data_IF_619810823701
#
_entry.id   IF_619810823701
#
_cell.length_a   1.000
_cell.length_b   1.000
_cell.length_c   1.000
_cell.angle_alpha   90.00
_cell.angle_beta   90.00
_cell.angle_gamma   90.00
#
_symmetry.space_group_name_H-M   'P 1'
#
loop_
_entity.id
_entity.type
_entity.pdbx_description
1 polymer ?
#
# COMPACT_ATOMS: atom_id res chain seq x y z
N UNK A 1 8.77 -30.09 -29.86
CA UNK A 1 7.70 -29.45 -29.06
C UNK A 1 8.35 -28.67 -27.77
N UNK A 2 9.67 -28.23 -28.05
CA UNK A 2 10.31 -27.81 -26.33
C UNK A 2 10.22 -26.47 -26.04
N UNK A 3 9.83 -25.43 -27.25
CA UNK A 3 9.45 -24.09 -26.92
C UNK A 3 8.32 -23.90 -25.90
N UNK A 4 7.25 -24.78 -25.96
CA UNK A 4 5.95 -24.77 -24.83
C UNK A 4 6.41 -25.28 -23.47
N UNK A 5 7.25 -25.77 -23.68
CA UNK A 5 7.65 -26.37 -22.30
C UNK A 5 8.19 -25.29 -21.08
N UNK A 6 9.59 -24.40 -21.82
CA UNK A 6 10.19 -22.83 -21.76
C UNK A 6 8.90 -21.99 -20.69
N UNK A 7 7.95 -21.66 -21.69
CA UNK A 7 6.93 -20.57 -21.65
C UNK A 7 6.19 -20.79 -20.67
N UNK A 8 5.31 -22.20 -20.57
CA UNK A 8 5.25 -22.56 -19.08
C UNK A 8 5.68 -22.07 -17.74
N UNK A 9 6.97 -22.64 -17.64
CA UNK A 9 8.09 -22.32 -17.01
C UNK A 9 8.03 -20.86 -16.33
N UNK A 10 8.42 -20.03 -17.58
CA UNK A 10 8.25 -18.88 -17.45
C UNK A 10 7.62 -17.92 -16.73
N UNK A 11 6.19 -18.32 -17.50
CA UNK A 11 4.97 -18.01 -17.33
C UNK A 11 4.73 -18.37 -15.73
N UNK A 12 4.88 -19.59 -15.18
CA UNK A 12 4.88 -20.20 -13.67
C UNK A 12 5.77 -19.25 -12.65
N UNK A 13 6.62 -18.86 -13.02
CA UNK A 13 7.72 -18.30 -12.38
C UNK A 13 7.50 -16.54 -12.48
N UNK A 14 7.35 -15.98 -13.61
CA UNK A 14 6.42 -14.90 -13.73
C UNK A 14 5.27 -14.54 -12.52
N UNK A 15 4.46 -15.27 -12.06
CA UNK A 15 2.95 -15.66 -10.93
C UNK A 15 3.55 -15.64 -9.91
N UNK A 16 4.50 -16.87 -9.45
CA UNK A 16 5.20 -16.44 -8.23
C UNK A 16 6.00 -15.60 -7.89
N UNK A 17 6.60 -14.83 -9.06
CA UNK A 17 6.99 -13.62 -8.36
C UNK A 17 6.23 -12.72 -8.47
N UNK A 18 5.28 -12.31 -8.85
CA UNK A 18 4.34 -11.03 -8.96
C UNK A 18 3.82 -11.67 -7.02
N UNK A 19 3.19 -12.52 -6.76
CA UNK A 19 2.64 -12.99 -5.69
C UNK A 19 3.73 -12.95 -4.28
N UNK A 20 4.60 -13.40 -4.57
CA UNK A 20 6.07 -12.63 -3.22
C UNK A 20 5.76 -10.96 -3.57
N UNK A 21 6.12 -10.30 -4.68
CA UNK A 21 5.97 -8.87 -4.49
C UNK A 21 5.17 -8.36 -3.65
N UNK A 22 3.42 -9.18 -4.60
CA UNK A 22 2.20 -8.20 -3.50
C UNK A 22 2.60 -8.77 -2.34
N UNK A 23 2.70 -9.24 -1.78
CA UNK A 23 2.48 -10.62 -0.19
C UNK A 23 3.95 -9.51 0.80
N UNK A 24 5.14 -9.17 0.13
CA UNK A 24 5.94 -7.89 0.71
C UNK A 24 5.43 -6.73 0.76
N UNK A 25 4.64 -6.05 -0.28
CA UNK A 25 3.71 -4.97 -0.02
C UNK A 25 2.96 -5.06 0.42
N UNK A 26 1.70 -6.09 0.71
CA UNK A 26 0.64 -6.35 2.13
C UNK A 26 1.74 -6.33 3.42
N UNK A 27 2.49 -7.01 3.55
CA UNK A 27 3.51 -6.75 5.09
C UNK A 27 3.87 -5.66 5.23
N UNK A 28 4.37 -4.58 4.22
CA UNK A 28 5.03 -3.64 4.43
C UNK A 28 3.86 -2.26 5.22
N UNK A 29 2.16 -2.17 4.45
CA UNK A 29 1.77 -1.73 5.02
C UNK A 29 0.36 -1.68 5.87
N UNK A 30 0.87 -3.00 6.59
CA UNK A 30 0.30 -3.42 7.84
C UNK A 30 0.52 -2.96 8.75
N UNK A 31 1.72 -1.98 9.03
CA UNK A 31 2.15 -0.81 10.12
C UNK A 31 1.18 0.34 9.86
N UNK A 32 0.72 0.55 8.31
CA UNK A 32 -0.46 1.36 8.10
C UNK A 32 -1.66 1.26 8.15
N UNK A 33 -2.20 0.12 7.89
CA UNK A 33 -3.49 -0.72 8.81
C UNK A 33 -3.36 -0.40 10.03
N UNK A 34 -2.48 -0.96 11.07
CA UNK A 34 -2.95 -0.45 12.19
C UNK A 34 -2.82 0.43 12.56
N UNK A 35 -2.25 1.73 11.95
CA UNK A 35 -2.52 3.36 12.87
C UNK A 35 -3.77 3.81 12.26
N UNK A 36 -4.00 3.35 10.95
CA UNK A 36 -5.74 3.62 10.62
C UNK A 36 -7.16 2.78 11.53
N UNK A 37 -6.47 1.79 12.54
CA UNK A 37 -7.31 1.43 13.51
C UNK A 37 -7.27 2.31 14.48
N UNK A 38 -5.93 2.54 15.36
CA UNK A 38 -6.12 3.25 16.11
C UNK A 38 -6.40 5.01 15.92
N UNK A 39 -7.12 4.99 16.87
CA UNK A 39 -8.01 6.28 16.94
C UNK A 39 -7.58 7.71 17.09
N UNK A 40 -6.07 8.16 17.08
CA UNK A 40 -5.51 8.75 17.73
C UNK A 40 -4.56 9.08 16.76
N UNK A 41 -3.95 8.02 15.80
CA UNK A 41 -3.39 8.14 14.37
C UNK A 41 -4.14 8.31 13.47
N UNK A 42 -4.96 7.38 13.33
CA UNK A 42 -5.65 7.60 12.12
C UNK A 42 -6.47 8.97 11.18
N UNK A 43 -6.63 9.96 12.03
CA UNK A 43 -6.66 11.46 11.23
C UNK A 43 -5.50 12.01 11.01
N UNK A 44 -4.44 11.21 11.25
CA UNK A 44 -3.23 12.22 10.67
C UNK A 44 -2.58 11.52 9.55
N UNK A 45 -2.74 9.73 9.83
CA UNK A 45 -2.43 9.12 8.49
C UNK A 45 -3.43 8.70 7.01
N UNK A 46 -4.70 10.05 7.91
CA UNK A 46 -6.06 9.33 6.51
C UNK A 46 -5.30 11.23 5.92
N UNK A 47 -5.04 12.19 6.36
CA UNK A 47 -4.94 13.57 6.63
C UNK A 47 -3.72 13.38 5.19
N UNK A 48 -2.65 13.03 5.32
CA UNK A 48 -2.02 12.60 4.70
C UNK A 48 -1.57 11.97 3.34
N UNK A 49 -2.28 10.66 3.34
CA UNK A 49 -3.42 9.95 2.25
C UNK A 49 -3.86 10.85 1.44
N UNK A 50 -5.31 11.55 2.19
CA UNK A 50 -5.67 11.88 1.08
C UNK A 50 -4.81 13.51 1.01
N UNK A 51 -3.89 13.76 1.03
CA UNK A 51 -3.37 15.02 0.38
C UNK A 51 -2.85 14.44 -1.08
N UNK A 52 -1.85 13.28 -0.96
CA UNK A 52 -0.97 12.23 -1.85
C UNK A 52 -2.20 12.30 -2.98
N UNK A 53 -3.35 11.72 -3.09
CA UNK A 53 -4.48 11.63 -3.87
C UNK A 53 -5.05 12.83 -4.30
N UNK A 54 -5.05 13.78 -3.48
CA UNK A 54 -5.54 15.19 -4.10
C UNK A 54 -4.35 15.56 -5.11
N UNK A 55 -2.91 15.58 -5.20
CA UNK A 55 -1.62 15.79 -6.03
C UNK A 55 -2.36 14.61 -7.24
N UNK A 56 -2.50 13.16 -6.51
CA UNK A 56 -2.51 12.62 -8.25
C UNK A 56 -3.67 13.26 -8.81
N UNK A 57 -4.80 13.61 -8.23
CA UNK A 57 -6.23 14.19 -8.92
C UNK A 57 -5.28 15.21 -9.88
N UNK A 58 -4.38 16.37 -9.50
CA UNK A 58 -3.98 17.48 -9.97
C UNK A 58 -3.31 17.30 -10.91
N UNK A 59 -2.55 16.12 -10.97
CA UNK A 59 -1.43 15.74 -11.86
C UNK A 59 -1.84 14.99 -12.47
N UNK A 60 -2.75 14.10 -13.05
CA UNK A 60 -3.37 13.29 -13.06
C UNK A 60 -2.33 11.99 -13.27
N UNK A 61 -2.05 11.64 -12.24
CA UNK A 61 -0.53 11.11 -12.42
C UNK A 61 -1.23 9.08 -11.63
N UNK A 62 -2.67 9.01 -11.87
CA UNK A 62 -3.20 7.45 -11.25
C UNK A 62 -4.46 8.18 -12.20
N UNK A 63 -5.67 6.79 -12.56
CA UNK A 63 -6.58 6.94 -13.28
C UNK A 63 -7.78 6.79 -12.27
N UNK A 64 -8.31 8.00 -12.93
CA UNK A 64 -9.65 7.91 -11.67
C UNK A 64 -10.50 6.75 -10.98
N UNK A 65 -10.72 6.24 -11.61
CA UNK A 65 -11.00 4.57 -11.03
C UNK A 65 -10.37 4.62 -9.44
N UNK A 66 -9.05 4.89 -9.35
CA UNK A 66 -8.28 4.33 -8.31
C UNK A 66 -8.63 5.70 -7.32
N UNK A 67 -8.39 7.02 -7.65
CA UNK A 67 -8.55 7.79 -7.32
C UNK A 67 -9.73 7.86 -6.36
N UNK A 68 -11.51 7.92 -7.09
CA UNK A 68 -12.21 7.68 -6.30
C UNK A 68 -12.53 6.64 -5.51
N UNK A 69 -11.67 5.20 -5.78
CA UNK A 69 -11.78 4.08 -4.77
C UNK A 69 -11.05 4.67 -3.35
N UNK A 70 -9.34 5.08 -3.87
CA UNK A 70 -9.46 5.78 -2.18
C UNK A 70 -9.60 6.64 -1.77
N UNK A 71 -10.26 7.48 -1.96
CA UNK A 71 -11.16 8.92 -1.27
C UNK A 71 -12.57 7.95 -1.12
N UNK A 72 -12.98 6.96 -1.41
CA UNK A 72 -13.79 6.34 -0.65
C UNK A 72 -13.38 5.70 0.18
N UNK A 73 -12.52 4.70 0.45
CA UNK A 73 -11.88 4.11 1.76
C UNK A 73 -11.31 4.86 2.71
N UNK A 74 -10.68 6.39 2.25
CA UNK A 74 -10.15 6.72 3.41
C UNK A 74 -11.09 7.78 3.70
N UNK A 75 -12.22 7.87 3.68
CA UNK A 75 -13.23 8.59 4.59
C UNK A 75 -13.99 7.78 5.80
N UNK A 76 -13.30 6.13 5.46
CA UNK A 76 -13.87 5.03 6.32
C UNK A 76 -12.16 4.79 6.68
N UNK A 77 -11.67 5.43 8.08
CA UNK A 77 -10.24 4.41 8.33
C UNK A 77 -9.99 2.96 8.42
N UNK A 78 -11.15 2.24 8.79
CA UNK A 78 -11.38 0.96 9.46
C UNK A 78 -11.12 -0.12 7.91
N UNK A 79 -12.09 0.74 6.88
CA UNK A 79 -12.36 -0.01 5.64
C UNK A 79 -11.06 -0.32 4.97
N UNK A 80 -10.17 1.12 4.69
CA UNK A 80 -8.78 0.86 4.41
C UNK A 80 -8.33 0.15 5.16
N UNK A 81 -8.08 0.10 6.21
CA UNK A 81 -7.26 -0.81 6.86
C UNK A 81 -7.41 -2.62 6.40
N UNK A 82 -8.70 -3.03 6.42
CA UNK A 82 -9.16 -3.99 5.87
C UNK A 82 -8.63 -4.17 4.54
N UNK A 83 -8.89 -2.91 3.40
CA UNK A 83 -8.20 -3.28 2.08
C UNK A 83 -6.60 -3.38 2.39
N UNK A 84 -5.68 -3.01 3.30
CA UNK A 84 -4.10 -3.30 3.06
C UNK A 84 -4.24 -4.32 3.88
N UNK A 85 -5.20 -4.99 4.11
CA UNK A 85 -4.42 -6.67 4.94
C UNK A 85 -5.47 -7.45 4.36
N UNK A 86 -6.39 -7.55 2.96
CA UNK A 86 -6.59 -8.09 2.57
C UNK A 86 -5.62 -9.14 1.68
N UNK A 87 -5.88 -10.22 1.43
CA UNK A 87 -4.75 -10.88 0.76
C UNK A 87 -5.62 -11.10 -0.63
N UNK A 88 -6.76 -10.55 -1.31
CA UNK A 88 -7.48 -10.55 -2.50
C UNK A 88 -6.72 -10.51 -3.68
N UNK A 89 -6.87 -10.67 -4.84
CA UNK A 89 -6.59 -10.43 -6.14
C UNK A 89 -6.52 -8.74 -6.53
N UNK A 90 -7.99 -8.63 -6.07
CA UNK A 90 -8.64 -7.38 -6.07
C UNK A 90 -7.79 -6.20 -5.16
N UNK A 91 -7.57 -6.50 -3.83
CA UNK A 91 -7.00 -5.92 -2.82
C UNK A 91 -5.86 -5.57 -2.99
N UNK A 92 -5.34 -6.46 -3.90
CA UNK A 92 -3.28 -6.32 -4.22
C UNK A 92 -3.02 -5.66 -5.32
N UNK A 93 -4.21 -5.34 -5.93
CA UNK A 93 -4.07 -4.55 -7.03
C UNK A 93 -4.45 -3.07 -7.18
N UNK A 94 -4.98 -2.39 -5.45
CA UNK A 94 -5.39 -1.11 -5.14
C UNK A 94 -4.17 -1.04 -4.38
N UNK A 95 -3.20 -2.02 -3.69
CA UNK A 95 -1.84 -2.24 -3.20
C UNK A 95 -0.55 -2.05 -3.56
N UNK A 96 -0.83 -1.29 -5.33
CA UNK A 96 0.32 -1.16 -5.99
C UNK A 96 0.50 0.24 -6.27
N UNK A 97 -0.50 1.15 -5.91
CA UNK A 97 -0.67 2.49 -6.22
C UNK A 97 -1.57 2.92 -4.62
N UNK A 98 -0.92 2.59 -3.58
CA UNK A 98 -1.29 2.88 -1.95
C UNK A 98 -1.13 4.28 -1.96
N UNK A 99 -2.04 5.30 -1.31
CA UNK A 99 -1.71 6.58 -1.32
C UNK A 99 -0.39 7.04 0.29
N UNK A 100 -0.10 5.98 0.77
CA UNK A 100 0.86 5.87 2.11
C UNK A 100 2.27 5.83 1.86
N UNK A 101 2.66 5.97 1.03
CA UNK A 101 4.04 6.00 0.50
C UNK A 101 4.68 7.17 1.49
N UNK A 102 4.36 8.37 1.57
CA UNK A 102 4.82 9.40 2.80
C UNK A 102 4.88 8.61 3.93
N UNK A 103 3.86 8.13 4.60
CA UNK A 103 3.88 7.65 5.99
C UNK A 103 4.20 6.60 5.83
N UNK A 104 5.25 5.87 5.14
CA UNK A 104 5.94 4.60 5.06
C UNK A 104 7.35 5.34 5.62
N UNK A 105 7.75 6.57 5.07
CA UNK A 105 8.94 7.21 5.04
C UNK A 105 9.02 7.80 6.43
N UNK A 106 7.87 8.21 6.83
CA UNK A 106 8.15 8.44 8.60
C UNK A 106 8.26 8.03 9.56
N UNK A 107 7.75 6.24 8.99
CA UNK A 107 7.72 5.28 10.29
C UNK A 107 8.81 5.01 9.98
N UNK A 108 9.82 5.30 9.29
CA UNK A 108 10.98 4.38 9.20
C UNK A 108 12.18 5.72 9.52
N UNK A 109 11.68 6.55 9.02
CA UNK A 109 12.93 8.20 9.82
C UNK A 109 12.62 8.11 11.33
N UNK A 110 11.89 7.60 12.43
CA UNK A 110 11.26 8.05 13.60
C UNK A 110 12.24 6.84 14.32
N UNK A 111 11.97 5.52 13.35
CA UNK A 111 13.06 4.44 14.26
C UNK A 111 14.35 4.40 13.69
N UNK A 112 14.73 5.40 13.07
CA UNK A 112 16.63 5.91 12.82
C UNK A 112 16.70 6.68 14.30
N UNK A 113 15.62 7.55 14.35
CA UNK A 113 16.18 9.04 15.62
C UNK A 113 15.93 8.45 16.61
N UNK A 114 15.45 7.30 17.49
CA UNK A 114 15.30 6.67 18.42
C UNK A 114 16.67 6.45 19.18
N UNK A 115 17.42 6.18 17.95
CA UNK A 115 18.71 5.59 18.90
C UNK A 115 19.89 6.35 19.13
N UNK A 116 19.52 7.36 19.32
CA UNK A 116 20.91 8.44 20.00
C UNK A 116 20.02 9.58 20.81
N UNK A 117 20.15 8.75 22.18
CA UNK A 117 20.04 9.14 23.49
C UNK A 117 20.25 7.99 24.14
N UNK A 118 21.56 7.91 24.56
CA UNK A 118 21.67 7.37 26.30
C UNK A 118 22.87 8.67 26.90
N UNK A 119 22.44 8.83 28.20
CA UNK A 119 23.35 10.16 28.76
C UNK A 119 24.97 9.35 28.64
#
# INVERSE_FOLDING_TARGET
MIMMSELHKRQQQARKAQLELNERRRQKLLVVAQSLRDPQQAPAVVASAMEQVRLWRAKNLCSRDYIDAWESLLAQPEKAAEMLEDPSPYAAQLRQNSPFVSVLHSARGESASRKTSHP
#
